data_IF_445304478058
#
_entry.id   IF_445304478058
#
_cell.length_a   1.000
_cell.length_b   1.000
_cell.length_c   1.000
_cell.angle_alpha   90.00
_cell.angle_beta   90.00
_cell.angle_gamma   90.00
#
_symmetry.space_group_name_H-M   'P 1'
#
loop_
_entity.id
_entity.type
_entity.pdbx_description
1 polymer ?
#
# COMPACT_ATOMS: atom_id res chain seq x y z
N UNK A 1 -26.74 25.52 16.89
CA UNK A 1 -26.55 24.42 16.16
C UNK A 1 -25.48 23.55 16.40
N UNK A 2 -25.44 22.19 16.98
CA UNK A 2 -24.37 20.94 16.47
C UNK A 2 -23.59 21.05 15.47
N UNK A 3 -22.78 20.82 14.73
CA UNK A 3 -22.06 20.84 13.73
C UNK A 3 -21.80 19.23 13.59
N UNK A 4 -22.80 18.49 12.56
CA UNK A 4 -23.12 17.66 11.83
C UNK A 4 -21.50 16.99 11.63
N UNK A 5 -20.32 16.34 11.85
CA UNK A 5 -19.32 15.68 11.58
C UNK A 5 -19.83 14.75 10.95
N UNK A 6 -20.02 14.83 9.44
CA UNK A 6 -19.83 14.01 8.48
C UNK A 6 -18.88 12.84 8.34
N UNK A 7 -19.45 11.55 8.77
CA UNK A 7 -18.17 10.39 8.73
C UNK A 7 -17.55 10.27 7.94
N UNK A 8 -16.59 9.70 7.36
CA UNK A 8 -15.29 9.53 6.65
C UNK A 8 -15.34 7.57 6.92
N UNK A 9 -14.96 7.35 5.35
CA UNK A 9 -14.85 5.91 5.13
C UNK A 9 -13.10 5.96 4.66
N UNK A 10 -12.60 4.76 5.66
CA UNK A 10 -11.32 4.32 5.57
C UNK A 10 -11.08 3.40 4.15
N UNK A 11 -10.09 2.94 3.40
CA UNK A 11 -10.03 2.14 2.53
C UNK A 11 -10.30 0.44 3.05
N UNK A 12 -9.85 -0.54 2.47
CA UNK A 12 -10.01 -1.84 2.89
C UNK A 12 -8.62 -2.67 2.66
N UNK A 13 -8.53 -3.68 3.04
CA UNK A 13 -7.10 -4.40 2.93
C UNK A 13 -6.63 -4.25 1.39
N UNK A 14 -5.29 -3.47 1.48
CA UNK A 14 -4.51 -3.90 0.38
C UNK A 14 -4.38 -4.62 0.11
N UNK A 15 -3.61 -5.76 0.66
CA UNK A 15 -3.03 -7.34 0.27
C UNK A 15 -4.12 -7.77 -0.54
N UNK A 16 -5.81 -7.92 0.02
CA UNK A 16 -6.44 -8.48 -0.83
C UNK A 16 -6.80 -7.90 -1.81
N UNK A 17 -6.82 -6.65 -2.18
CA UNK A 17 -7.51 -6.03 -3.07
C UNK A 17 -6.46 -5.87 -4.33
N UNK A 18 -4.79 -5.81 -3.82
CA UNK A 18 -3.73 -6.13 -4.90
C UNK A 18 -4.19 -7.00 -6.07
N UNK A 19 -4.30 -8.24 -4.81
CA UNK A 19 -3.82 -10.01 -5.73
C UNK A 19 -4.69 -9.79 -7.13
N UNK A 20 -5.78 -8.73 -7.48
CA UNK A 20 -6.36 -9.05 -8.49
C UNK A 20 -5.95 -7.94 -9.71
N UNK A 21 -4.67 -7.44 -9.33
CA UNK A 21 -3.77 -6.42 -10.31
C UNK A 21 -2.64 -6.86 -10.34
N UNK A 22 -2.01 -8.14 -9.69
CA UNK A 22 -1.07 -8.54 -9.69
C UNK A 22 -0.66 -10.35 -10.17
N UNK A 23 -0.42 -10.70 -10.91
CA UNK A 23 0.12 -12.37 -11.38
C UNK A 23 0.77 -12.75 -9.89
N UNK A 24 1.72 -12.24 -9.26
CA UNK A 24 2.75 -12.64 -8.13
C UNK A 24 1.81 -12.70 -6.51
N UNK A 25 1.93 -14.00 -5.91
CA UNK A 25 1.53 -14.10 -4.68
C UNK A 25 3.40 -13.94 -3.99
N UNK A 26 3.21 -13.20 -3.04
CA UNK A 26 3.61 -12.74 -2.23
C UNK A 26 3.58 -13.19 -0.41
N UNK A 27 2.70 -14.52 -0.50
CA UNK A 27 2.55 -15.02 0.88
C UNK A 27 4.08 -15.46 1.56
N UNK A 28 4.19 -15.22 2.56
CA UNK A 28 4.95 -15.41 3.01
C UNK A 28 6.08 -14.67 3.43
N UNK A 29 6.50 -13.37 2.25
CA UNK A 29 7.24 -12.51 2.12
C UNK A 29 7.00 -11.65 3.06
N UNK A 30 7.98 -11.01 3.79
CA UNK A 30 8.87 -10.18 4.58
C UNK A 30 7.90 -8.58 4.31
N UNK A 31 7.72 -8.27 2.78
CA UNK A 31 7.52 -7.18 2.75
C UNK A 31 6.18 -7.14 1.71
N UNK A 32 4.99 -8.34 2.41
CA UNK A 32 3.90 -8.79 1.70
C UNK A 32 3.08 -7.75 1.17
N UNK A 33 3.00 -6.61 1.75
CA UNK A 33 2.54 -5.17 1.31
C UNK A 33 3.14 -3.91 0.50
N UNK A 34 4.25 -3.85 0.84
CA UNK A 34 5.63 -3.03 0.14
C UNK A 34 6.18 -3.33 -0.86
N UNK A 35 6.51 -4.51 -1.07
CA UNK A 35 7.24 -5.02 -2.16
C UNK A 35 6.89 -5.03 -4.02
N UNK A 36 5.21 -4.44 -3.92
CA UNK A 36 4.69 -4.05 -4.89
C UNK A 36 5.01 -2.66 -5.52
N UNK A 37 5.31 -1.75 -4.46
CA UNK A 37 5.91 -0.30 -4.52
C UNK A 37 7.13 -0.44 -5.66
N UNK A 38 7.87 -1.25 -5.53
CA UNK A 38 9.38 -1.76 -6.40
C UNK A 38 8.82 -2.22 -7.18
N UNK A 39 8.24 -3.67 -7.24
CA UNK A 39 8.04 -4.77 -8.35
C UNK A 39 7.21 -4.25 -9.34
N UNK A 40 5.77 -3.99 -9.06
CA UNK A 40 4.69 -3.54 -9.25
C UNK A 40 3.94 -2.11 -8.81
N UNK A 41 4.14 -1.01 -9.37
CA UNK A 41 4.00 0.03 -8.57
C UNK A 41 2.35 0.69 -9.77
N UNK A 42 2.21 -0.05 -10.86
CA UNK A 42 0.60 0.11 -11.49
C UNK A 42 -0.05 -0.72 -10.83
N UNK A 43 0.24 -1.63 -10.09
CA UNK A 43 -0.80 -2.60 -9.70
C UNK A 43 -1.21 -2.31 -8.19
N UNK A 44 -0.52 -1.56 -7.54
CA UNK A 44 -0.16 -0.16 -6.33
C UNK A 44 -1.67 0.40 -6.62
N UNK A 45 -1.44 1.35 -7.64
CA UNK A 45 -2.13 2.36 -8.08
C UNK A 45 -3.51 2.24 -8.86
N UNK A 46 -4.12 0.90 -9.65
CA UNK A 46 -4.96 0.22 -9.82
C UNK A 46 -5.80 -0.15 -7.98
N UNK A 47 -5.30 -0.87 -7.51
CA UNK A 47 -5.83 -1.06 -5.82
C UNK A 47 -6.52 0.20 -5.56
N UNK A 48 -5.36 1.36 -5.20
CA UNK A 48 -5.98 2.40 -4.51
C UNK A 48 -7.14 2.87 -5.40
N UNK A 49 -7.37 3.04 -6.87
CA UNK A 49 -8.16 3.31 -8.07
C UNK A 49 -10.03 2.66 -7.36
N UNK A 50 -9.82 1.31 -7.17
CA UNK A 50 -10.97 0.56 -6.29
C UNK A 50 -11.17 0.92 -5.66
N UNK A 51 -9.97 1.48 -4.79
CA UNK A 51 -10.82 1.96 -3.17
C UNK A 51 -11.49 3.25 -3.31
N UNK A 52 -10.80 4.06 -4.06
CA UNK A 52 -11.72 5.36 -4.53
C UNK A 52 -13.02 5.17 -5.12
N UNK A 53 -13.19 4.18 -5.81
CA UNK A 53 -14.40 3.93 -6.75
C UNK A 53 -15.38 3.23 -5.93
N UNK A 54 -14.94 2.88 -5.27
CA UNK A 54 -15.93 2.07 -4.08
C UNK A 54 -16.23 3.10 -3.09
N UNK A 55 -16.17 3.67 -3.18
CA UNK A 55 -16.36 5.34 -1.92
C UNK A 55 -15.31 5.77 -0.99
N UNK A 56 -14.43 5.44 -0.79
CA UNK A 56 -13.23 5.40 0.12
C UNK A 56 -12.72 6.82 0.02
N UNK A 57 -13.10 7.68 1.33
CA UNK A 57 -12.89 9.20 1.81
C UNK A 57 -10.92 8.93 1.91
N UNK A 58 -10.61 8.53 2.67
CA UNK A 58 -8.50 8.37 3.35
C UNK A 58 -8.77 6.70 2.26
N UNK A 59 -7.16 7.25 1.94
CA UNK A 59 -6.70 5.50 1.55
C UNK A 59 -5.48 5.57 2.10
N UNK A 60 -4.88 4.46 2.91
CA UNK A 60 -4.12 4.22 3.28
C UNK A 60 -2.57 3.82 2.43
N UNK A 61 -1.84 4.44 2.28
CA UNK A 61 -0.32 4.08 1.72
C UNK A 61 -0.06 2.93 1.46
N UNK A 62 0.78 1.99 0.91
CA UNK A 62 1.38 0.41 1.31
C UNK A 62 2.35 0.23 2.02
N UNK A 63 3.06 1.23 2.54
CA UNK A 63 4.25 1.59 3.23
C UNK A 63 4.63 1.11 4.66
N UNK A 64 3.31 -0.03 5.13
CA UNK A 64 3.66 -0.38 6.80
C UNK A 64 4.39 -1.35 7.12
N UNK A 65 4.84 -1.85 6.23
CA UNK A 65 6.52 -2.66 6.39
C UNK A 65 7.69 -1.75 5.18
N UNK A 66 7.13 -0.59 4.84
CA UNK A 66 9.06 0.09 3.82
C UNK A 66 9.06 0.89 5.18
N UNK A 67 10.26 0.23 5.84
CA UNK A 67 11.36 0.55 7.05
C UNK A 67 12.49 0.83 6.38
N UNK A 68 13.77 1.38 7.19
CA UNK A 68 14.48 1.29 6.36
C UNK A 68 15.79 -0.05 6.85
N UNK A 69 15.54 -0.73 7.86
CA UNK A 69 15.97 -1.72 7.93
C UNK A 69 15.77 -2.64 7.14
N UNK A 70 14.54 -2.78 7.19
CA UNK A 70 13.70 -4.03 6.53
C UNK A 70 14.09 -4.32 4.92
N UNK A 71 14.24 -3.15 4.23
CA UNK A 71 13.95 -2.78 2.87
C UNK A 71 15.63 -3.11 2.49
N UNK A 72 16.88 -2.23 3.45
CA UNK A 72 18.42 -2.73 3.49
C UNK A 72 18.32 -3.93 3.46
N UNK A 73 18.06 -4.99 4.91
CA UNK A 73 17.88 -6.85 4.47
C UNK A 73 17.69 -7.07 3.37
N UNK A 74 17.03 -6.61 2.59
CA UNK A 74 16.32 -7.03 1.32
C UNK A 74 17.44 -6.56 0.16
N UNK A 75 18.10 -6.09 0.46
CA UNK A 75 18.83 -5.70 -0.72
C UNK A 75 18.95 -4.49 -1.34
N UNK A 76 17.70 -3.73 -1.11
CA UNK A 76 17.67 -2.33 -1.59
C UNK A 76 18.57 -1.37 -1.03
N UNK A 77 19.14 -0.43 -1.63
CA UNK A 77 20.23 0.61 -1.06
C UNK A 77 19.79 1.46 -0.52
N UNK A 78 20.23 1.93 0.13
CA UNK A 78 19.78 3.31 1.14
C UNK A 78 19.10 4.26 0.92
N UNK A 79 19.90 4.43 -0.18
CA UNK A 79 19.23 5.88 -1.49
C UNK A 79 17.47 5.45 -1.59
N UNK A 80 17.10 4.58 -2.29
CA UNK A 80 15.75 3.67 -2.43
C UNK A 80 14.95 4.19 -1.33
N UNK A 81 15.51 3.81 -0.14
CA UNK A 81 15.00 3.20 1.22
C UNK A 81 14.65 4.34 2.10
N UNK A 82 15.70 5.55 1.85
CA UNK A 82 15.46 6.89 2.21
C UNK A 82 14.17 8.08 1.09
N UNK A 83 14.07 6.85 -0.11
CA UNK A 83 13.41 7.87 -1.00
C UNK A 83 11.73 7.09 -0.89
N UNK A 84 11.60 6.43 -0.38
CA UNK A 84 10.47 6.25 0.16
C UNK A 84 9.52 6.80 1.61
N UNK A 85 10.04 7.96 2.27
CA UNK A 85 9.96 8.55 3.10
C UNK A 85 9.72 10.28 2.78
#
# INVERSE_FOLDING_TARGET
MSKICKVKLLDGSFTSQVSRHTIKDVDGHPLWSSVYLTTEPEACVETHRDFIRAGADIIQSSCYQANVDNLTKLGYSEWITQSLY
#
